data_IF_600215273997
#
_entry.id   IF_600215273997
#
_cell.length_a   1.000
_cell.length_b   1.000
_cell.length_c   1.000
_cell.angle_alpha   90.00
_cell.angle_beta   90.00
_cell.angle_gamma   90.00
#
_symmetry.space_group_name_H-M   'P 1'
#
loop_
_entity.id
_entity.type
_entity.pdbx_description
1 polymer ?
#
# COMPACT_ATOMS: atom_id res chain seq x y z
N UNK A 1 35.98 -55.44 40.84
CA UNK A 1 36.76 -54.41 40.45
C UNK A 1 35.43 -53.43 40.07
N UNK A 2 34.73 -52.82 40.67
CA UNK A 2 33.87 -51.84 40.60
C UNK A 2 34.20 -50.78 39.24
N UNK A 3 33.46 -49.91 38.57
CA UNK A 3 33.14 -48.67 38.61
C UNK A 3 32.04 -48.44 37.36
N UNK A 4 30.89 -47.76 38.05
CA UNK A 4 30.13 -46.76 37.23
C UNK A 4 29.15 -46.62 36.18
N UNK A 5 28.01 -47.49 36.54
CA UNK A 5 27.29 -46.59 35.35
C UNK A 5 27.14 -45.20 35.74
N UNK A 6 26.88 -43.97 35.03
CA UNK A 6 26.39 -42.67 35.12
C UNK A 6 24.81 -42.38 34.41
N UNK A 7 23.96 -42.78 34.98
CA UNK A 7 22.77 -42.24 34.72
C UNK A 7 22.54 -40.58 34.74
N UNK A 8 22.36 -40.14 32.70
CA UNK A 8 22.14 -39.06 32.62
C UNK A 8 20.88 -39.24 32.63
N UNK A 9 19.86 -38.75 33.75
CA UNK A 9 18.62 -38.26 33.46
C UNK A 9 18.14 -37.07 32.64
N UNK A 10 18.00 -37.34 31.52
CA UNK A 10 17.48 -36.78 30.67
C UNK A 10 15.63 -36.19 30.69
N UNK A 11 15.61 -35.05 31.85
CA UNK A 11 13.80 -34.72 32.45
C UNK A 11 13.14 -34.57 30.78
N UNK A 12 12.03 -35.52 30.23
CA UNK A 12 10.97 -34.80 29.28
C UNK A 12 10.37 -34.20 29.83
N UNK A 13 10.72 -32.79 30.05
CA UNK A 13 9.81 -31.72 29.81
C UNK A 13 8.59 -31.73 28.67
N UNK A 14 7.51 -32.39 28.94
CA UNK A 14 6.13 -32.30 27.97
C UNK A 14 6.18 -30.58 28.09
N UNK A 15 6.42 -30.13 26.88
CA UNK A 15 5.90 -28.74 26.44
C UNK A 15 4.08 -29.22 25.60
N UNK A 16 3.63 -29.04 26.79
CA UNK A 16 1.95 -29.00 26.07
C UNK A 16 1.52 -27.89 25.14
N UNK A 17 1.63 -28.49 23.59
CA UNK A 17 1.21 -27.42 23.12
C UNK A 17 0.30 -27.18 23.28
N UNK A 18 -0.46 -26.35 24.43
CA UNK A 18 -2.13 -25.72 24.16
C UNK A 18 -2.45 -24.85 23.02
N UNK A 19 -2.34 -25.85 22.07
CA UNK A 19 -3.24 -25.06 20.66
C UNK A 19 -4.80 -24.46 21.67
N UNK A 20 -4.82 -23.49 21.78
CA UNK A 20 -6.23 -22.86 22.10
C UNK A 20 -7.28 -22.68 21.07
N UNK A 21 -8.04 -23.92 20.84
CA UNK A 21 -8.99 -23.85 19.79
C UNK A 21 -9.91 -22.49 20.11
N UNK A 22 -9.65 -21.41 18.94
CA UNK A 22 -10.74 -20.48 19.31
C UNK A 22 -11.88 -20.98 19.00
N UNK A 23 -12.77 -21.21 20.19
CA UNK A 23 -13.89 -21.27 19.97
C UNK A 23 -14.80 -20.47 19.88
N UNK A 24 -15.59 -20.26 19.30
CA UNK A 24 -17.00 -19.32 18.78
C UNK A 24 -17.94 -19.97 19.50
N UNK A 25 -18.71 -19.08 19.92
CA UNK A 25 -19.32 -19.24 21.37
C UNK A 25 -21.31 -18.32 20.58
N UNK A 26 -21.55 -19.38 19.57
CA UNK A 26 -23.14 -19.12 19.39
C UNK A 26 -24.62 -19.62 20.11
N UNK A 27 -25.43 -18.69 20.08
CA UNK A 27 -26.37 -19.29 20.80
C UNK A 27 -27.73 -20.15 19.89
N UNK A 28 -28.70 -20.88 20.59
CA UNK A 28 -29.32 -21.40 20.03
C UNK A 28 -30.90 -20.46 19.57
N UNK A 29 -31.10 -20.46 18.23
CA UNK A 29 -32.03 -19.83 18.08
C UNK A 29 -33.80 -20.40 18.10
N UNK A 30 -34.42 -19.20 18.17
CA UNK A 30 -35.56 -19.26 19.09
C UNK A 30 -36.03 -20.39 20.43
N UNK A 31 -35.06 -20.46 21.15
CA UNK A 31 -34.88 -21.30 21.91
C UNK A 31 -34.12 -20.39 23.47
N UNK A 32 -32.82 -20.10 23.78
CA UNK A 32 -32.26 -19.00 24.25
C UNK A 32 -32.77 -17.98 24.65
N UNK A 33 -33.15 -18.25 25.98
CA UNK A 33 -33.61 -16.80 26.50
C UNK A 33 -35.59 -16.91 26.29
N UNK A 34 -36.17 -17.78 25.83
CA UNK A 34 -37.35 -17.71 25.67
C UNK A 34 -38.17 -18.58 26.94
N UNK A 35 -39.64 -17.87 27.00
CA UNK A 35 -40.28 -18.65 27.92
C UNK A 35 -41.17 -19.60 27.03
N UNK A 36 -41.17 -20.92 27.75
CA UNK A 36 -41.94 -22.17 27.31
C UNK A 36 -42.91 -22.52 27.91
N UNK A 37 -43.86 -22.87 26.88
CA UNK A 37 -45.37 -23.11 27.42
C UNK A 37 -45.74 -24.95 26.98
N UNK A 38 -47.09 -25.03 27.94
CA UNK A 38 -47.41 -25.94 27.84
C UNK A 38 -48.75 -26.26 26.90
N UNK A 39 -49.13 -27.14 26.28
CA UNK A 39 -50.40 -27.54 25.70
C UNK A 39 -51.68 -27.05 26.25
N UNK A 40 -51.24 -26.70 27.24
CA UNK A 40 -52.40 -25.39 28.54
C UNK A 40 -52.40 -24.06 28.13
N UNK A 41 -51.25 -23.39 27.58
CA UNK A 41 -50.37 -22.27 27.92
C UNK A 41 -49.80 -21.78 29.36
N UNK A 42 -49.82 -23.34 30.33
CA UNK A 42 -49.06 -22.61 31.35
C UNK A 42 -47.49 -22.63 31.02
N UNK A 43 -46.73 -22.15 31.95
CA UNK A 43 -45.14 -21.95 31.45
C UNK A 43 -44.79 -23.94 31.89
N UNK A 44 -43.63 -24.06 31.46
CA UNK A 44 -43.46 -25.38 31.47
C UNK A 44 -42.24 -25.38 32.38
N UNK A 45 -42.69 -25.39 33.61
CA UNK A 45 -41.99 -24.98 35.10
C UNK A 45 -41.17 -26.92 35.31
N UNK A 46 -39.99 -26.07 36.00
CA UNK A 46 -39.17 -27.61 35.98
C UNK A 46 -39.29 -28.67 35.10
N UNK A 47 -39.36 -28.57 33.45
CA UNK A 47 -39.11 -28.95 32.69
C UNK A 47 -37.51 -29.74 32.16
N UNK A 48 -37.18 -30.01 31.03
CA UNK A 48 -35.64 -30.67 31.25
C UNK A 48 -35.46 -29.93 29.62
N UNK A 49 -34.05 -29.31 29.55
CA UNK A 49 -34.21 -29.37 28.06
C UNK A 49 -32.30 -30.13 28.07
N UNK A 50 -32.11 -30.89 27.10
CA UNK A 50 -31.09 -31.67 26.68
C UNK A 50 -30.64 -31.39 25.99
N UNK A 51 -29.17 -30.99 26.12
CA UNK A 51 -28.81 -30.75 24.91
C UNK A 51 -27.97 -31.87 24.10
N UNK A 52 -28.09 -32.32 22.60
CA UNK A 52 -27.55 -33.37 22.42
C UNK A 52 -27.10 -33.18 21.06
N UNK A 53 -25.77 -34.16 20.95
CA UNK A 53 -24.53 -34.13 19.62
C UNK A 53 -25.60 -33.77 18.22
N UNK A 54 -25.75 -33.20 17.03
CA UNK A 54 -26.50 -33.12 16.10
C UNK A 54 -26.35 -34.88 15.12
N UNK A 55 -27.34 -35.22 15.14
CA UNK A 55 -27.32 -36.56 14.48
C UNK A 55 -27.66 -37.73 15.75
N UNK A 56 -26.97 -37.29 16.74
CA UNK A 56 -27.00 -39.10 17.75
C UNK A 56 -28.49 -38.69 18.48
N UNK A 57 -28.88 -39.93 19.10
CA UNK A 57 -30.40 -40.24 20.20
C UNK A 57 -30.12 -39.54 21.52
N UNK A 58 -28.75 -39.13 22.15
CA UNK A 58 -28.52 -38.82 23.14
C UNK A 58 -27.13 -38.08 23.62
N UNK A 59 -26.03 -38.47 22.71
CA UNK A 59 -24.95 -38.04 23.22
C UNK A 59 -24.78 -36.55 23.49
N UNK A 60 -24.28 -36.18 24.90
CA UNK A 60 -24.26 -35.00 25.62
C UNK A 60 -23.42 -34.17 24.46
N UNK A 61 -24.01 -32.81 24.40
CA UNK A 61 -23.17 -31.96 24.07
C UNK A 61 -23.21 -30.82 25.13
N UNK A 62 -21.76 -30.34 25.24
CA UNK A 62 -21.33 -29.27 26.28
C UNK A 62 -22.12 -28.03 25.56
N UNK A 63 -23.07 -27.22 26.23
CA UNK A 63 -23.00 -25.81 26.26
C UNK A 63 -23.08 -24.68 27.56
N UNK A 64 -22.82 -23.48 27.53
CA UNK A 64 -22.18 -22.66 28.80
C UNK A 64 -22.97 -21.31 28.95
N UNK A 65 -22.50 -20.98 30.19
CA UNK A 65 -23.30 -19.92 30.55
C UNK A 65 -22.59 -18.56 30.04
N UNK A 66 -21.55 -18.43 29.62
CA UNK A 66 -20.47 -17.46 29.09
C UNK A 66 -20.20 -17.75 27.79
N UNK A 67 -19.84 -16.37 26.93
CA UNK A 67 -19.69 -16.61 25.41
C UNK A 67 -17.90 -17.12 25.37
N UNK A 68 -17.28 -17.06 26.54
CA UNK A 68 -16.26 -17.38 26.95
C UNK A 68 -15.92 -18.58 26.55
N UNK A 69 -17.16 -20.06 26.45
CA UNK A 69 -17.22 -21.42 26.98
C UNK A 69 -16.60 -21.60 28.07
N UNK A 70 -16.77 -21.04 28.92
CA UNK A 70 -15.93 -21.70 30.39
C UNK A 70 -16.49 -22.10 31.26
N UNK A 71 -17.81 -22.09 31.57
CA UNK A 71 -18.77 -22.14 32.77
C UNK A 71 -19.68 -23.12 32.15
N UNK A 72 -19.45 -24.29 31.99
CA UNK A 72 -20.43 -25.53 31.15
C UNK A 72 -21.59 -25.45 32.28
N UNK A 73 -23.15 -25.33 31.44
CA UNK A 73 -24.30 -25.66 31.95
C UNK A 73 -24.43 -27.31 32.16
N UNK A 74 -24.70 -27.74 33.44
CA UNK A 74 -25.78 -29.24 33.61
C UNK A 74 -26.28 -29.65 32.27
N UNK A 75 -26.37 -30.69 31.94
CA UNK A 75 -27.56 -31.41 30.86
C UNK A 75 -27.64 -32.68 31.08
N UNK A 76 -29.06 -32.74 31.65
CA UNK A 76 -29.98 -31.71 31.02
C UNK A 76 -30.02 -30.38 31.93
N UNK A 77 -30.41 -29.28 31.14
CA UNK A 77 -31.07 -28.25 32.12
C UNK A 77 -32.03 -27.94 32.54
N UNK A 78 -32.21 -27.82 34.01
CA UNK A 78 -33.60 -27.23 34.38
C UNK A 78 -34.06 -25.94 34.22
N UNK A 79 -35.46 -25.84 33.85
CA UNK A 79 -36.38 -24.85 33.31
C UNK A 79 -36.45 -24.11 34.73
N UNK A 80 -36.46 -22.44 34.95
CA UNK A 80 -37.36 -22.00 35.93
C UNK A 80 -38.76 -22.11 36.27
N UNK A 81 -39.13 -21.19 36.99
CA UNK A 81 -40.72 -21.68 37.73
C UNK A 81 -41.74 -20.91 36.49
N UNK A 82 -41.01 -20.00 35.83
CA UNK A 82 -41.49 -19.89 34.39
C UNK A 82 -41.58 -19.95 33.43
N UNK A 83 -40.88 -21.34 33.59
CA UNK A 83 -40.82 -22.50 32.11
C UNK A 83 -39.41 -21.40 31.30
N UNK A 84 -38.73 -20.59 31.40
CA UNK A 84 -38.17 -19.77 30.99
C UNK A 84 -36.56 -20.64 30.48
N UNK A 85 -36.17 -20.79 29.60
CA UNK A 85 -34.73 -21.55 28.88
C UNK A 85 -33.83 -20.51 29.29
N UNK A 86 -32.80 -20.55 30.24
CA UNK A 86 -31.52 -19.43 30.49
C UNK A 86 -30.82 -19.15 29.35
N UNK A 87 -29.91 -18.31 29.15
CA UNK A 87 -29.09 -17.89 28.13
C UNK A 87 -27.91 -19.07 28.18
N UNK A 88 -28.15 -19.42 26.75
CA UNK A 88 -27.14 -20.88 26.52
C UNK A 88 -26.45 -20.33 25.16
N UNK A 89 -24.65 -20.66 25.31
CA UNK A 89 -23.94 -20.16 24.59
C UNK A 89 -23.39 -21.99 24.43
N UNK A 90 -23.38 -22.35 22.86
CA UNK A 90 -22.69 -23.41 22.54
C UNK A 90 -21.30 -22.89 21.50
N UNK A 91 -21.18 -24.40 21.29
CA UNK A 91 -19.55 -23.90 20.52
C UNK A 91 -20.22 -23.91 18.82
N UNK A 92 -19.74 -23.51 18.05
CA UNK A 92 -20.05 -23.43 16.45
C UNK A 92 -20.47 -24.72 15.81
N UNK A 93 -21.62 -24.87 15.34
CA UNK A 93 -22.00 -26.22 14.92
C UNK A 93 -23.56 -27.02 14.96
N UNK A 94 -23.89 -27.07 14.36
CA UNK A 94 -24.85 -28.13 14.56
C UNK A 94 -25.25 -28.84 15.83
N UNK A 95 -27.15 -28.54 16.55
CA UNK A 95 -27.01 -29.13 17.97
C UNK A 95 -28.34 -29.98 17.76
N UNK A 96 -28.93 -31.11 18.24
CA UNK A 96 -30.12 -31.58 18.65
C UNK A 96 -30.69 -30.74 20.02
N UNK A 97 -31.34 -30.68 20.16
CA UNK A 97 -31.84 -30.21 21.29
C UNK A 97 -34.03 -30.99 21.81
N UNK A 98 -33.83 -31.47 22.77
CA UNK A 98 -35.02 -31.91 23.02
C UNK A 98 -35.31 -31.13 24.51
N UNK A 99 -36.91 -30.96 24.75
CA UNK A 99 -37.56 -30.06 25.60
C UNK A 99 -38.32 -31.46 26.27
N UNK A 100 -38.07 -31.82 27.46
CA UNK A 100 -39.43 -32.71 28.13
C UNK A 100 -39.92 -31.89 28.99
N UNK A 101 -41.19 -32.13 29.57
CA UNK A 101 -42.31 -31.73 31.02
C UNK A 101 -41.29 -32.17 32.08
N UNK A 102 -41.94 -31.69 32.91
CA UNK A 102 -41.56 -32.52 34.50
C UNK A 102 -41.43 -33.66 34.68
N UNK A 103 -42.32 -34.41 34.12
CA UNK A 103 -43.30 -36.02 33.99
C UNK A 103 -41.95 -36.74 32.89
N UNK A 104 -40.83 -36.18 32.14
CA UNK A 104 -40.33 -36.68 31.26
C UNK A 104 -40.84 -36.85 29.41
N UNK A 105 -42.06 -36.42 29.29
CA UNK A 105 -42.83 -36.07 27.79
C UNK A 105 -42.36 -35.08 26.94
N UNK A 106 -42.03 -35.52 26.05
CA UNK A 106 -41.32 -34.82 25.04
C UNK A 106 -42.36 -33.46 24.48
N UNK A 107 -41.99 -32.47 24.48
CA UNK A 107 -42.48 -31.36 23.70
C UNK A 107 -41.78 -30.49 22.37
N UNK A 108 -40.59 -30.86 23.10
CA UNK A 108 -40.13 -30.52 21.43
C UNK A 108 -38.85 -30.98 21.09
N UNK A 109 -38.71 -31.29 19.82
CA UNK A 109 -37.34 -32.05 19.87
C UNK A 109 -36.92 -31.84 17.94
N UNK A 110 -35.84 -31.47 18.12
CA UNK A 110 -35.06 -30.56 17.01
C UNK A 110 -33.75 -31.03 16.91
N UNK A 111 -33.64 -31.24 15.51
CA UNK A 111 -31.96 -32.24 14.76
C UNK A 111 -31.87 -30.91 14.72
N UNK A 112 -30.39 -30.99 13.98
CA UNK A 112 -29.53 -30.33 12.82
C UNK A 112 -29.82 -28.37 13.06
N UNK A 113 -30.07 -28.05 13.92
CA UNK A 113 -29.79 -27.16 14.69
C UNK A 113 -28.90 -26.13 14.62
N UNK A 114 -28.70 -25.13 13.54
CA UNK A 114 -27.62 -24.29 13.56
C UNK A 114 -27.53 -23.44 14.75
N UNK A 115 -26.02 -23.43 15.61
CA UNK A 115 -25.98 -22.86 16.23
C UNK A 115 -25.66 -21.15 15.53
N UNK A 116 -25.95 -20.22 16.07
CA UNK A 116 -26.16 -19.35 15.32
C UNK A 116 -25.38 -18.09 16.41
N UNK A 117 -23.70 -17.85 16.37
CA UNK A 117 -23.00 -16.65 16.94
C UNK A 117 -22.18 -16.01 15.64
N UNK A 118 -21.54 -15.08 16.70
CA UNK A 118 -19.92 -14.59 15.91
C UNK A 118 -19.24 -16.08 15.86
N UNK A 119 -19.46 -16.61 13.83
CA UNK A 119 -18.23 -17.49 13.71
C UNK A 119 -17.43 -17.10 13.95
N UNK A 120 -16.40 -18.08 14.57
CA UNK A 120 -14.68 -18.25 14.67
C UNK A 120 -13.60 -17.45 14.36
N UNK A 121 -14.26 -16.12 13.61
CA UNK A 121 -13.34 -15.40 13.23
C UNK A 121 -12.99 -14.35 14.97
N UNK A 122 -12.19 -14.75 15.16
CA UNK A 122 -12.31 -14.37 17.08
C UNK A 122 -12.09 -13.07 17.31
N UNK A 123 -12.54 -12.29 18.37
CA UNK A 123 -12.49 -11.00 18.77
C UNK A 123 -13.77 -10.83 19.81
N UNK A 124 -13.79 -11.22 21.34
CA UNK A 124 -15.23 -10.83 21.91
C UNK A 124 -15.09 -9.27 22.27
N UNK A 125 -16.59 -8.89 22.49
CA UNK A 125 -16.86 -7.62 23.30
C UNK A 125 -17.16 -6.23 22.40
N UNK A 126 -18.31 -6.28 21.62
CA UNK A 126 -19.03 -5.18 20.94
C UNK A 126 -18.43 -4.45 19.67
N UNK A 127 -19.87 -4.03 18.84
CA UNK A 127 -19.12 -3.05 17.90
C UNK A 127 -18.91 -4.05 16.45
N UNK A 128 -19.70 -4.28 15.55
CA UNK A 128 -18.92 -4.41 13.82
C UNK A 128 -18.11 -4.82 13.61
N UNK A 129 -17.10 -6.50 13.61
CA UNK A 129 -16.12 -6.81 13.16
C UNK A 129 -15.48 -5.32 12.26
N UNK A 130 -13.98 -5.62 12.82
CA UNK A 130 -13.42 -4.09 11.95
C UNK A 130 -12.97 -4.71 10.44
N UNK A 131 -13.72 -6.06 9.73
CA UNK A 131 -13.68 -5.90 8.16
C UNK A 131 -15.29 -5.80 7.73
N UNK A 132 -15.82 -5.62 8.57
CA UNK A 132 -16.92 -4.98 8.12
C UNK A 132 -16.95 -3.56 7.59
N UNK A 133 -15.98 -3.00 8.19
CA UNK A 133 -16.12 -1.25 8.30
C UNK A 133 -14.87 -1.13 6.89
N UNK A 134 -14.17 -1.65 7.04
CA UNK A 134 -12.78 -2.05 5.95
C UNK A 134 -12.33 -3.08 5.34
N UNK A 135 -12.32 -3.58 4.39
CA UNK A 135 -12.26 -4.92 4.05
C UNK A 135 -10.27 -5.08 3.89
N UNK A 136 -9.80 -6.15 3.94
CA UNK A 136 -8.28 -6.10 4.29
C UNK A 136 -7.57 -5.67 2.38
N UNK A 137 -6.41 -5.08 3.05
CA UNK A 137 -5.93 -4.33 1.88
C UNK A 137 -6.67 -2.92 1.82
N UNK A 138 -7.59 -2.45 1.93
CA UNK A 138 -8.14 -1.13 2.22
C UNK A 138 -6.84 -0.04 2.45
N UNK A 139 -6.83 0.69 1.93
CA UNK A 139 -5.95 2.14 2.29
C UNK A 139 -6.84 2.90 3.18
N UNK A 140 -6.30 3.46 3.99
CA UNK A 140 -6.47 4.83 4.77
C UNK A 140 -5.33 5.64 4.92
N UNK A 141 -6.00 7.34 5.23
CA UNK A 141 -4.57 7.88 5.12
C UNK A 141 -5.14 8.73 7.06
N UNK A 142 -3.77 8.34 7.70
CA UNK A 142 -4.35 8.88 9.11
C UNK A 142 -2.91 10.04 9.62
N UNK A 143 -3.71 11.50 10.09
CA UNK A 143 -2.77 12.33 10.40
C UNK A 143 -2.12 11.70 11.88
N UNK A 144 -1.36 10.69 11.74
CA UNK A 144 -0.32 10.80 12.79
C UNK A 144 0.95 9.65 12.40
N UNK A 145 2.01 9.42 13.43
CA UNK A 145 2.68 8.15 13.05
C UNK A 145 3.01 6.99 13.59
N UNK A 146 2.15 6.93 14.39
CA UNK A 146 1.71 5.57 15.60
C UNK A 146 1.42 4.09 14.68
N UNK A 147 1.61 2.96 15.93
CA UNK A 147 1.21 2.41 15.14
C UNK A 147 -0.44 2.04 15.90
N UNK A 148 -1.22 1.61 14.88
CA UNK A 148 -3.04 1.73 14.69
C UNK A 148 -2.85 -0.09 14.47
N UNK A 149 -4.52 -0.17 15.99
CA UNK A 149 -4.36 -1.64 16.14
C UNK A 149 -5.27 -1.93 14.85
N UNK A 150 -5.11 -2.96 14.49
CA UNK A 150 -5.70 -3.50 13.22
C UNK A 150 -5.12 -3.35 11.20
N UNK A 151 -4.01 -2.14 11.42
CA UNK A 151 -3.19 -1.76 10.26
C UNK A 151 -1.99 -1.78 10.36
N UNK A 152 -1.69 -1.98 9.25
CA UNK A 152 -0.19 -1.63 9.40
C UNK A 152 0.35 -0.45 8.48
N UNK A 153 1.48 -0.28 8.60
CA UNK A 153 1.91 1.30 7.66
C UNK A 153 2.22 0.58 6.45
N UNK A 154 2.01 1.28 5.32
CA UNK A 154 2.40 1.26 3.84
C UNK A 154 3.40 1.62 3.58
N UNK A 155 4.67 1.30 4.09
CA UNK A 155 6.14 1.80 4.30
C UNK A 155 7.33 0.55 3.38
N UNK A 156 7.01 0.01 2.98
CA UNK A 156 7.68 -0.85 1.97
C UNK A 156 8.96 -1.93 3.16
N UNK A 157 8.56 -2.08 4.17
CA UNK A 157 8.44 -3.02 5.26
C UNK A 157 7.83 -4.37 5.18
N UNK A 158 8.04 -5.60 5.95
CA UNK A 158 7.14 -6.95 5.52
C UNK A 158 6.43 -7.22 6.87
N UNK A 159 5.50 -7.32 6.46
CA UNK A 159 4.33 -8.54 7.34
C UNK A 159 4.74 -9.79 7.18
N UNK A 160 4.47 -10.97 8.27
CA UNK A 160 4.73 -12.21 8.31
C UNK A 160 3.68 -12.55 9.75
N UNK A 161 3.93 -14.28 9.93
CA UNK A 161 3.77 -14.72 11.49
C UNK A 161 4.07 -14.23 12.32
N UNK A 162 4.03 -14.57 13.74
CA UNK A 162 4.91 -14.14 14.79
C UNK A 162 6.10 -14.83 15.17
N UNK A 163 6.96 -15.58 14.26
CA UNK A 163 8.11 -16.07 14.13
C UNK A 163 9.03 -16.05 12.71
N UNK A 164 7.98 -15.08 11.96
CA UNK A 164 8.54 -14.64 10.73
C UNK A 164 9.78 -13.57 11.02
N UNK A 165 9.80 -12.76 11.80
CA UNK A 165 11.36 -11.39 12.12
C UNK A 165 11.04 -10.28 10.70
N UNK A 166 9.24 -10.53 10.40
CA UNK A 166 9.02 -9.64 9.50
C UNK A 166 9.10 -8.21 10.27
N UNK A 167 9.14 -7.48 9.67
CA UNK A 167 10.21 -5.89 10.06
C UNK A 167 8.79 -5.08 10.30
N UNK A 168 7.72 -4.69 10.01
CA UNK A 168 6.77 -3.99 9.94
C UNK A 168 5.55 -4.83 11.55
N UNK A 169 5.64 -5.92 11.15
CA UNK A 169 4.94 -6.95 12.19
C UNK A 169 4.91 -7.56 11.76
N UNK A 170 5.09 -9.00 12.75
CA UNK A 170 5.85 -10.22 12.86
C UNK A 170 4.61 -10.80 14.10
N UNK A 171 3.47 -11.23 13.53
CA UNK A 171 2.27 -11.36 14.40
C UNK A 171 1.04 -12.32 13.63
N UNK A 172 0.62 -13.27 14.16
CA UNK A 172 -0.49 -14.38 12.91
C UNK A 172 -1.32 -13.35 12.84
N UNK A 173 -1.75 -12.08 13.66
CA UNK A 173 -3.20 -11.36 12.87
C UNK A 173 -2.76 -10.93 11.31
N UNK A 174 -1.86 -10.75 10.89
CA UNK A 174 -1.11 -10.40 9.28
C UNK A 174 -1.56 -11.37 8.32
N UNK A 175 -2.05 -12.29 9.10
CA UNK A 175 -2.11 -13.66 7.95
C UNK A 175 -3.47 -13.28 6.94
N UNK A 176 -4.18 -12.71 7.33
CA UNK A 176 -5.63 -11.98 6.30
C UNK A 176 -4.63 -11.19 5.01
N UNK A 177 -4.23 -10.20 5.48
CA UNK A 177 -3.39 -9.54 4.55
C UNK A 177 -2.10 -10.11 3.93
N UNK A 178 -0.98 -11.14 4.69
CA UNK A 178 -0.81 -11.39 3.66
C UNK A 178 -1.11 -12.61 2.26
N UNK A 179 -1.97 -13.21 3.03
CA UNK A 179 -2.64 -13.80 1.77
C UNK A 179 -3.50 -12.87 1.11
N UNK A 180 -3.94 -11.69 1.22
CA UNK A 180 -4.38 -10.90 0.16
C UNK A 180 -3.28 -10.37 -0.76
N UNK A 181 -2.27 -9.41 -0.22
CA UNK A 181 -1.38 -9.25 -0.57
C UNK A 181 -0.81 -10.13 -1.80
N UNK A 182 -0.66 -11.59 -1.05
CA UNK A 182 0.57 -12.40 -1.88
C UNK A 182 -0.35 -12.96 -3.12
N UNK A 183 -1.62 -13.18 -3.16
CA UNK A 183 -2.66 -12.91 -4.35
C UNK A 183 -2.77 -11.45 -5.11
N UNK A 184 -2.90 -10.64 -4.79
CA UNK A 184 -2.80 -9.50 -5.43
C UNK A 184 -2.05 -8.44 -6.51
N UNK A 185 -0.78 -8.99 -5.75
CA UNK A 185 0.70 -8.11 -6.32
C UNK A 185 1.69 -9.46 -5.96
N UNK A 186 1.78 -9.56 -7.46
CA UNK A 186 2.81 -10.51 -7.63
C UNK A 186 4.34 -10.29 -7.20
N UNK A 187 5.17 -8.91 -8.11
CA UNK A 187 5.80 -7.94 -7.73
C UNK A 187 6.66 -7.93 -6.06
N UNK A 188 5.41 -7.92 -5.41
CA UNK A 188 5.81 -8.06 -3.83
C UNK A 188 6.96 -9.40 -3.30
N UNK A 189 7.89 -8.89 -2.85
CA UNK A 189 8.81 -10.11 -2.53
C UNK A 189 8.26 -10.58 -1.17
N UNK A 190 8.64 -12.13 -1.87
CA UNK A 190 8.51 -12.72 -0.55
C UNK A 190 10.13 -13.58 -0.37
N UNK A 191 10.27 -13.56 1.35
CA UNK A 191 11.65 -14.67 1.40
C UNK A 191 11.87 -15.63 1.01
N UNK A 192 12.65 -15.88 -0.08
CA UNK A 192 12.87 -17.19 -0.03
C UNK A 192 12.23 -17.21 -1.04
N UNK A 193 11.29 -16.72 -1.65
CA UNK A 193 10.79 -16.81 -3.43
C UNK A 193 9.36 -17.06 -2.73
N UNK A 194 8.23 -17.11 -4.07
CA UNK A 194 6.68 -17.61 -3.44
C UNK A 194 6.97 -19.00 -3.62
N UNK A 195 5.64 -19.77 -2.52
CA UNK A 195 5.99 -21.15 -2.63
C UNK A 195 4.53 -21.38 -3.37
N UNK A 196 3.79 -22.51 -2.93
CA UNK A 196 2.79 -23.16 -4.04
C UNK A 196 1.30 -22.23 -3.40
N UNK A 197 1.34 -21.35 -2.20
CA UNK A 197 0.06 -20.56 -1.35
C UNK A 197 0.68 -20.19 -0.29
N UNK A 198 -0.43 -18.76 -0.34
CA UNK A 198 0.57 -17.88 0.94
C UNK A 198 0.18 -18.66 2.00
N UNK A 199 -0.86 -19.46 2.31
CA UNK A 199 -0.70 -20.32 3.14
C UNK A 199 0.35 -20.87 3.41
N UNK A 200 0.98 -21.92 3.13
CA UNK A 200 2.00 -22.45 2.78
C UNK A 200 3.39 -21.47 2.95
N UNK A 201 3.40 -20.58 2.59
CA UNK A 201 4.47 -19.15 2.68
C UNK A 201 4.54 -18.94 3.72
N UNK A 202 3.08 -18.25 4.74
CA UNK A 202 2.72 -17.77 6.05
C UNK A 202 3.19 -19.02 7.27
N UNK A 203 2.69 -20.10 6.80
CA UNK A 203 3.34 -21.25 7.93
C UNK A 203 4.44 -21.55 7.62
N UNK A 204 5.12 -21.30 6.99
CA UNK A 204 7.12 -21.50 6.69
C UNK A 204 7.55 -20.35 7.33
N UNK A 205 6.61 -19.29 7.90
CA UNK A 205 7.78 -18.11 8.57
C UNK A 205 8.37 -17.12 7.57
N UNK A 206 7.92 -17.19 6.34
CA UNK A 206 8.44 -16.46 5.15
C UNK A 206 7.64 -15.40 5.82
N UNK A 207 8.70 -13.80 5.19
CA UNK A 207 7.60 -12.27 5.06
C UNK A 207 7.48 -11.96 3.88
N UNK A 208 6.59 -11.20 3.80
CA UNK A 208 6.14 -10.76 2.66
C UNK A 208 6.12 -9.18 2.78
N UNK A 209 7.07 -8.56 1.91
CA UNK A 209 7.01 -7.03 1.51
C UNK A 209 5.78 -5.93 1.62
N UNK A 210 5.46 -5.27 2.13
CA UNK A 210 4.11 -4.19 1.71
C UNK A 210 4.63 -3.33 0.76
N UNK A 211 3.29 -2.90 -0.06
CA UNK A 211 3.21 -1.71 -0.97
C UNK A 211 4.81 -0.37 -0.14
N UNK A 212 5.31 0.14 -0.97
CA UNK A 212 6.07 1.44 -0.43
C UNK A 212 5.49 2.75 -0.78
N UNK A 213 4.56 3.52 0.48
CA UNK A 213 3.98 4.40 -0.01
C UNK A 213 4.62 5.48 0.42
N UNK A 214 5.97 5.57 0.71
CA UNK A 214 6.57 6.28 1.45
C UNK A 214 7.11 7.40 0.06
N UNK A 215 6.66 9.11 0.66
CA UNK A 215 7.01 10.14 0.00
C UNK A 215 5.97 9.73 -1.08
N UNK A 216 5.34 9.36 -1.64
CA UNK A 216 4.34 9.00 -3.13
C UNK A 216 3.03 9.28 -3.12
N UNK A 217 2.52 9.71 -3.85
CA UNK A 217 0.92 10.41 -3.62
C UNK A 217 0.73 9.17 -4.95
N UNK A 218 -0.52 8.41 -4.66
CA UNK A 218 -1.45 7.14 -4.86
C UNK A 218 -2.50 7.61 -5.95
N UNK A 219 -1.67 7.32 -7.13
CA UNK A 219 -2.72 7.36 -8.04
C UNK A 219 -3.77 5.70 -8.83
N UNK A 220 -5.13 5.91 -9.41
CA UNK A 220 -5.51 4.84 -9.69
C UNK A 220 -4.78 4.00 -10.59
N UNK A 221 -4.95 2.96 -10.86
CA UNK A 221 -5.04 1.82 -12.19
C UNK A 221 -5.05 2.98 -13.79
N UNK A 222 -4.37 2.30 -14.64
CA UNK A 222 -4.79 3.45 -16.07
C UNK A 222 -6.16 2.92 -16.25
N UNK A 223 -6.07 1.00 -15.98
CA UNK A 223 -6.88 0.50 -16.29
C UNK A 223 -8.29 0.42 -15.55
N UNK A 224 -8.00 0.18 -14.24
CA UNK A 224 -9.52 0.39 -13.27
C UNK A 224 -10.57 -1.21 -13.83
N UNK A 225 -9.89 -2.21 -14.24
CA UNK A 225 -10.80 -2.43 -14.51
C UNK A 225 -11.82 -2.61 -16.37
N UNK A 226 -11.00 -1.50 -17.16
CA UNK A 226 -11.68 -1.56 -18.81
C UNK A 226 -10.20 -1.51 -19.35
N UNK A 227 -10.24 -0.84 -20.75
CA UNK A 227 -8.81 -0.73 -21.41
C UNK A 227 -8.39 0.02 -20.81
N UNK A 228 -6.69 0.63 -20.82
CA UNK A 228 -5.86 1.50 -20.26
C UNK A 228 -6.42 3.01 -20.93
N UNK A 229 -6.71 3.77 -20.13
CA UNK A 229 -6.88 5.35 -20.30
C UNK A 229 -5.63 6.06 -21.15
N UNK A 230 -4.09 5.72 -20.77
CA UNK A 230 -3.53 6.28 -21.67
C UNK A 230 -2.89 7.51 -20.91
N UNK A 231 -3.05 7.73 -19.35
CA UNK A 231 -3.00 8.81 -18.64
C UNK A 231 -1.25 8.71 -17.68
N UNK A 232 -1.27 7.25 -17.50
CA UNK A 232 -0.38 6.75 -16.65
C UNK A 232 1.23 5.95 -18.08
N UNK A 233 1.59 6.53 -18.59
CA UNK A 233 2.17 5.96 -19.90
C UNK A 233 3.78 5.53 -18.93
N UNK A 234 3.83 4.54 -19.79
CA UNK A 234 5.45 4.39 -19.55
C UNK A 234 6.61 5.46 -19.67
N UNK A 235 6.24 6.16 -21.15
CA UNK A 235 7.25 6.97 -21.69
C UNK A 235 7.46 7.95 -20.34
N UNK A 236 6.20 8.46 -19.81
CA UNK A 236 5.59 9.38 -19.08
C UNK A 236 6.11 9.50 -17.68
N UNK A 237 5.21 8.39 -17.10
CA UNK A 237 5.39 7.65 -15.55
C UNK A 237 6.62 7.05 -15.53
N UNK A 238 7.04 6.53 -16.42
CA UNK A 238 8.11 5.61 -16.11
C UNK A 238 7.93 4.08 -15.79
N UNK A 239 7.17 3.92 -15.91
CA UNK A 239 6.46 2.18 -15.45
C UNK A 239 4.89 2.16 -16.43
N UNK A 240 4.74 1.14 -16.44
CA UNK A 240 3.12 0.78 -16.86
C UNK A 240 2.47 0.93 -15.98
N UNK A 241 1.25 1.99 -16.59
CA UNK A 241 0.13 2.62 -15.57
C UNK A 241 -1.31 1.44 -14.94
N UNK A 242 -0.99 -0.02 -15.96
CA UNK A 242 -1.54 -0.85 -15.21
C UNK A 242 -1.12 -2.33 -14.48
N UNK A 243 -0.20 -1.61 -13.97
CA UNK A 243 0.74 -2.86 -13.15
C UNK A 243 0.21 -2.20 -11.49
N UNK A 244 -0.11 -2.27 -10.85
CA UNK A 244 -0.40 -2.22 -9.48
C UNK A 244 0.75 -2.23 -8.57
N UNK A 245 0.89 -1.47 -7.84
CA UNK A 245 2.71 -0.93 -6.87
C UNK A 245 3.25 -0.72 -7.89
N UNK A 246 3.31 -0.27 -8.95
CA UNK A 246 4.22 0.30 -9.90
C UNK A 246 4.40 1.94 -9.61
N UNK A 247 5.59 2.54 -9.53
CA UNK A 247 5.93 3.37 -9.25
C UNK A 247 6.74 4.33 -10.03
N UNK A 248 6.70 5.67 -10.07
CA UNK A 248 7.15 6.38 -11.42
C UNK A 248 7.17 8.14 -10.89
N UNK A 249 7.83 8.58 -12.11
CA UNK A 249 7.47 10.22 -11.34
C UNK A 249 9.29 10.73 -10.86
N UNK A 250 9.50 11.74 -10.90
CA UNK A 250 10.79 12.38 -10.36
C UNK A 250 10.01 13.44 -9.63
N UNK A 251 11.48 13.43 -7.69
CA UNK A 251 11.09 14.60 -7.61
C UNK A 251 10.92 16.20 -7.91
N UNK A 252 12.30 15.86 -9.30
CA UNK A 252 12.53 17.29 -9.86
C UNK A 252 12.32 17.00 -11.04
N UNK A 253 12.51 18.15 -12.23
CA UNK A 253 12.48 18.02 -13.70
C UNK A 253 14.17 19.70 -13.49
N UNK A 254 14.38 18.64 -14.73
CA UNK A 254 15.62 19.94 -14.92
C UNK A 254 15.30 20.27 -16.65
N UNK A 255 14.80 21.39 -16.70
CA UNK A 255 14.85 21.82 -18.29
C UNK A 255 16.16 21.77 -19.27
N UNK A 256 15.98 20.74 -19.96
CA UNK A 256 17.03 21.26 -21.22
C UNK A 256 16.57 22.04 -22.33
N UNK A 257 17.75 21.95 -23.46
CA UNK A 257 17.69 22.98 -24.47
C UNK A 257 16.19 22.94 -25.60
N UNK A 258 15.90 21.27 -25.54
CA UNK A 258 14.95 21.03 -26.48
C UNK A 258 13.88 21.21 -25.87
N UNK A 259 13.34 21.57 -24.59
CA UNK A 259 12.20 21.78 -23.56
C UNK A 259 11.94 23.31 -23.29
N UNK A 260 12.85 24.03 -24.07
CA UNK A 260 12.57 25.39 -24.43
C UNK A 260 12.01 25.91 -25.23
N UNK A 261 11.17 27.01 -25.33
CA UNK A 261 9.93 27.69 -26.46
C UNK A 261 11.04 28.15 -27.31
N UNK A 262 10.49 27.73 -28.64
CA UNK A 262 11.09 28.49 -29.95
C UNK A 262 11.18 29.91 -30.09
N UNK A 263 12.41 30.51 -29.15
CA UNK A 263 12.42 32.39 -28.99
C UNK A 263 13.11 32.78 -30.63
N UNK A 264 12.65 33.20 -31.89
CA UNK A 264 13.10 34.21 -32.44
C UNK A 264 13.83 35.45 -32.14
N UNK A 265 14.53 35.70 -31.61
CA UNK A 265 15.43 36.71 -31.25
C UNK A 265 15.73 37.41 -32.53
N UNK A 266 14.96 38.64 -32.93
CA UNK A 266 15.96 39.32 -33.95
C UNK A 266 16.27 40.90 -33.43
N UNK A 267 17.50 40.64 -33.51
CA UNK A 267 18.49 42.10 -33.48
C UNK A 267 18.51 43.07 -34.47
N UNK A 268 18.34 44.34 -34.72
CA UNK A 268 18.84 45.27 -35.82
C UNK A 268 20.38 45.74 -34.98
N UNK A 269 21.03 45.75 -36.07
CA UNK A 269 22.08 47.15 -35.92
C UNK A 269 22.08 48.74 -36.87
N UNK A 270 21.80 49.28 -36.21
CA UNK A 270 21.86 50.68 -36.51
C UNK A 270 22.77 51.57 -35.92
N UNK A 271 23.80 51.40 -36.94
CA UNK A 271 25.02 52.69 -36.86
C UNK A 271 25.90 52.93 -38.19
N UNK A 272 26.59 53.50 -38.11
CA UNK A 272 27.47 54.75 -39.37
C UNK A 272 28.80 54.12 -38.46
N UNK A 273 30.02 53.54 -39.53
CA UNK A 273 30.62 53.53 -39.34
C UNK A 273 31.42 54.31 -40.07
N UNK A 274 32.36 55.57 -39.24
CA UNK A 274 33.04 56.12 -39.83
C UNK A 274 34.49 56.23 -39.65
N UNK A 275 35.16 55.86 -41.18
CA UNK A 275 36.85 56.02 -41.40
C UNK A 275 37.32 57.23 -42.11
N UNK A 276 38.66 57.79 -41.27
CA UNK A 276 39.03 58.73 -41.68
C UNK A 276 40.91 57.97 -41.53
N UNK A 277 40.60 57.92 -43.02
CA UNK A 277 42.11 58.06 -43.44
C UNK A 277 42.93 59.08 -44.13
N UNK A 278 43.80 59.66 -43.18
CA UNK A 278 44.61 60.76 -43.90
C UNK A 278 45.93 59.92 -44.85
N UNK A 279 45.48 60.61 -46.30
CA UNK A 279 46.53 59.86 -47.37
C UNK A 279 47.69 60.86 -47.21
N UNK A 280 48.83 60.27 -47.26
CA UNK A 280 50.09 60.69 -47.69
C UNK A 280 50.86 60.38 -49.19
N UNK A 281 50.87 61.51 -49.40
CA UNK A 281 51.16 61.79 -50.54
C UNK A 281 52.48 61.68 -50.97
N UNK A 282 52.38 60.22 -51.53
CA UNK A 282 54.37 59.85 -51.81
C UNK A 282 54.16 60.04 -53.49
N UNK A 283 55.20 61.51 -53.55
CA UNK A 283 55.99 61.63 -54.85
C UNK A 283 57.74 61.08 -54.54
N UNK A 284 57.35 59.55 -55.64
CA UNK A 284 58.22 59.15 -56.18
C UNK A 284 58.90 59.81 -57.34
N UNK A 285 59.93 60.78 -57.06
CA UNK A 285 60.50 61.83 -58.12
C UNK A 285 60.59 61.05 -59.38
N UNK A 286 59.68 61.02 -60.36
CA UNK A 286 60.10 60.52 -62.02
C UNK A 286 60.65 61.47 -62.00
N UNK A 287 61.71 61.37 -62.37
CA UNK A 287 62.57 62.33 -63.67
C UNK A 287 62.37 61.85 -65.34
N UNK A 288 61.11 63.22 -65.70
CA UNK A 288 60.92 62.80 -67.06
C UNK A 288 61.77 63.38 -68.10
N UNK A 289 62.83 62.62 -68.23
CA UNK A 289 63.16 62.44 -69.87
C UNK A 289 62.63 62.06 -70.81
N UNK A 290 62.39 62.61 -72.06
CA UNK A 290 63.19 63.43 -72.68
C UNK A 290 62.99 64.65 -73.42
N UNK A 291 63.71 65.52 -73.71
CA UNK A 291 64.39 66.61 -74.75
C UNK A 291 63.10 67.17 -75.59
N UNK A 292 63.80 68.37 -74.36
CA UNK A 292 64.04 70.15 -75.56
C UNK A 292 64.37 70.85 -74.76
N UNK A 293 65.51 71.86 -75.05
CA UNK A 293 66.76 72.39 -74.43
C UNK A 293 65.79 73.73 -74.38
N UNK A 294 65.53 74.62 -72.92
CA UNK A 294 65.26 75.70 -72.52
C UNK A 294 64.75 76.32 -71.06
N UNK A 295 65.93 76.52 -70.22
CA UNK A 295 66.57 77.11 -68.98
C UNK A 295 65.40 77.61 -68.38
N UNK A 296 63.91 76.78 -68.05
CA UNK A 296 63.03 77.51 -67.40
C UNK A 296 62.17 76.76 -66.25
N UNK A 297 62.53 76.84 -65.19
CA UNK A 297 61.97 75.54 -63.99
C UNK A 297 59.82 75.85 -64.17
N UNK A 298 59.72 74.76 -64.41
CA UNK A 298 58.12 73.98 -64.74
C UNK A 298 58.13 73.12 -63.18
N UNK A 299 57.54 74.19 -62.45
CA UNK A 299 57.20 73.87 -60.99
C UNK A 299 55.50 73.39 -61.66
N UNK A 300 55.13 71.63 -61.91
CA UNK A 300 54.37 71.24 -62.22
C UNK A 300 54.20 70.57 -60.45
N UNK A 301 53.19 71.57 -60.03
CA UNK A 301 52.02 71.19 -58.91
C UNK A 301 50.91 70.25 -59.33
N UNK A 302 51.18 69.28 -59.69
CA UNK A 302 50.26 68.32 -60.30
C UNK A 302 49.53 67.73 -58.75
N UNK A 303 48.91 67.74 -58.20
CA UNK A 303 47.36 67.28 -57.34
C UNK A 303 47.15 65.68 -57.48
N UNK A 304 48.16 64.88 -57.26
CA UNK A 304 47.79 63.56 -57.24
C UNK A 304 46.85 63.01 -56.73
N UNK A 305 45.83 62.66 -56.98
CA UNK A 305 44.54 61.83 -56.18
C UNK A 305 45.06 60.33 -55.89
N UNK A 306 45.53 59.79 -54.63
CA UNK A 306 45.62 58.77 -54.30
C UNK A 306 44.16 57.87 -53.27
N UNK A 307 43.42 57.60 -54.26
CA UNK A 307 42.46 56.54 -53.65
C UNK A 307 42.97 55.75 -52.73
N UNK A 308 42.76 55.41 -51.31
CA UNK A 308 43.20 54.27 -51.19
C UNK A 308 41.68 54.20 -50.64
N UNK A 309 41.30 52.73 -50.59
CA UNK A 309 39.74 52.07 -49.75
C UNK A 309 40.63 51.59 -48.21
N UNK A 310 39.59 51.97 -47.17
CA UNK A 310 39.72 51.73 -46.41
C UNK A 310 38.65 50.80 -45.61
N UNK A 311 38.45 49.73 -45.42
CA UNK A 311 37.94 47.96 -45.10
C UNK A 311 38.07 48.15 -43.60
N UNK A 312 36.94 47.76 -42.82
CA UNK A 312 36.32 47.55 -41.56
C UNK A 312 35.36 46.96 -41.55
N UNK A 313 35.42 45.78 -40.60
CA UNK A 313 34.31 45.01 -40.59
C UNK A 313 33.45 44.88 -39.43
N UNK A 314 32.46 45.45 -39.36
CA UNK A 314 31.51 45.16 -38.24
C UNK A 314 31.14 44.16 -37.44
N UNK A 315 31.45 43.50 -36.56
CA UNK A 315 31.10 42.29 -35.85
C UNK A 315 30.13 42.38 -34.95
N UNK A 316 29.19 42.02 -34.85
CA UNK A 316 28.20 42.01 -33.97
C UNK A 316 28.08 40.78 -33.23
N UNK A 317 28.31 40.73 -32.22
CA UNK A 317 27.81 39.41 -31.50
C UNK A 317 27.14 39.34 -30.35
N UNK A 318 26.01 38.72 -30.17
CA UNK A 318 25.03 38.62 -28.92
C UNK A 318 24.89 37.40 -28.59
N UNK A 319 25.22 36.78 -27.41
CA UNK A 319 24.95 36.05 -26.52
C UNK A 319 23.69 35.83 -26.25
N UNK A 320 23.13 35.22 -25.87
CA UNK A 320 21.89 35.04 -24.72
C UNK A 320 22.27 33.52 -24.00
N UNK A 321 22.73 34.75 -22.44
CA UNK A 321 22.85 33.55 -21.42
C UNK A 321 21.81 33.52 -20.63
N UNK A 322 20.86 32.50 -21.31
CA UNK A 322 19.72 31.91 -20.44
C UNK A 322 19.32 30.67 -20.28
N UNK A 323 20.87 30.50 -19.54
CA UNK A 323 20.53 28.51 -19.64
C UNK A 323 19.69 28.74 -18.43
N UNK A 324 18.35 28.28 -18.17
CA UNK A 324 17.47 27.89 -17.28
C UNK A 324 18.52 25.71 -17.28
N UNK A 325 18.31 25.62 -15.81
CA UNK A 325 18.98 24.38 -15.46
C UNK A 325 19.43 23.82 -14.25
N UNK A 326 18.36 25.03 -13.63
CA UNK A 326 18.37 24.27 -11.79
C UNK A 326 17.04 23.57 -12.01
N UNK A 327 16.92 22.69 -11.28
CA UNK A 327 15.55 21.84 -10.92
C UNK A 327 14.63 22.49 -10.71
N UNK A 328 13.02 22.19 -11.18
CA UNK A 328 12.12 22.95 -10.98
C UNK A 328 11.43 21.51 -9.92
N UNK A 329 10.54 21.74 -8.65
CA UNK A 329 9.93 21.12 -7.82
C UNK A 329 8.79 20.65 -9.33
N UNK A 330 8.31 19.20 -9.10
CA UNK A 330 7.42 19.50 -9.74
C UNK A 330 6.10 18.39 -8.76
N UNK A 331 6.26 18.71 -7.08
CA UNK A 331 5.29 18.36 -6.28
C UNK A 331 4.14 19.31 -6.14
N UNK A 332 2.36 19.31 -6.91
CA UNK A 332 1.89 20.21 -6.29
C UNK A 332 1.94 20.63 -4.31
N UNK A 333 0.86 21.68 -4.11
CA UNK A 333 1.04 21.86 -2.65
C UNK A 333 0.13 20.48 -2.28
N UNK A 334 0.93 19.72 -1.01
CA UNK A 334 0.97 18.16 -0.86
C UNK A 334 0.70 19.17 1.21
N UNK A 335 0.05 17.95 1.84
CA UNK A 335 0.21 17.89 3.41
C UNK A 335 0.64 16.35 3.46
N UNK A 336 1.44 16.20 4.25
CA UNK A 336 1.55 14.63 4.94
C UNK A 336 0.95 14.06 5.91
N UNK A 337 0.34 12.75 5.46
CA UNK A 337 -0.42 11.95 6.46
C UNK A 337 0.08 10.79 6.33
N UNK A 338 0.23 9.59 7.29
CA UNK A 338 0.82 8.50 7.43
C UNK A 338 -0.26 7.07 6.38
N UNK A 339 0.06 6.57 5.51
CA UNK A 339 -0.79 5.81 4.60
C UNK A 339 -1.05 4.17 5.60
N UNK A 340 -2.15 3.81 6.09
CA UNK A 340 -2.08 2.31 6.42
C UNK A 340 -2.66 1.50 5.47
N UNK A 341 -2.53 0.30 6.00
CA UNK A 341 -3.37 -0.61 5.26
C UNK A 341 -3.81 -1.83 6.11
N UNK A 342 -4.99 -2.20 5.89
CA UNK A 342 -5.98 -2.86 6.37
C UNK A 342 -5.40 -3.88 6.94
N UNK A 343 -5.62 -4.82 8.13
CA UNK A 343 -5.10 -6.31 8.56
C UNK A 343 -6.54 -6.92 7.69
#
# INVERSE_FOLDING_TARGET
MARFIKAISTALLGFSIFTGSTFAAGTIPGISMTQQLDEFAKPLSGGKLFLIQAGTPSAPQNCYQDSGLTLPWPNPITLDAAGRIPQLFCADGSIKIRLTDKNGNQKLVQDNLLIVGPSGGGGGGGTVDPTTIFQTGAFMQFYGTGILSGWVRCNGRSIGNATSGATERANSDTQALFAFLWGADSNLAVSGGRGPSAAADFSANKTLALPDCRGRVVASLDDMGNSAAGRLTSSYFGALGTTLGATGGSENVTLIAAQLPSLSITGSTSGTMSVSGTGSNGFTGGNVGSGVGGGGAFGGNTTVSVSGTASGTLSVSGSVSGTGGQAHRTVQPTILATTYIKM
#
